data_IF_928723797347
#
_entry.id   IF_928723797347
#
_cell.length_a   1.000
_cell.length_b   1.000
_cell.length_c   1.000
_cell.angle_alpha   90.00
_cell.angle_beta   90.00
_cell.angle_gamma   90.00
#
_symmetry.space_group_name_H-M   'P 1'
#
loop_
_entity.id
_entity.type
_entity.pdbx_description
1 polymer ?
#
# COMPACT_ATOMS: atom_id res chain seq x y z
N UNK A 1 -8.03 1.97 -0.60
CA UNK A 1 -7.79 2.89 0.56
C UNK A 1 -6.82 4.45 0.88
N UNK A 2 -6.53 5.39 0.48
CA UNK A 2 -6.29 6.38 0.25
C UNK A 2 -7.49 7.09 0.36
N UNK A 3 -8.62 6.97 -0.41
CA UNK A 3 -9.80 7.39 -0.38
C UNK A 3 -10.47 7.19 0.69
N UNK A 4 -11.06 5.45 1.02
CA UNK A 4 -11.35 5.66 2.63
C UNK A 4 -10.53 6.24 3.56
N UNK A 5 -9.72 6.46 3.46
CA UNK A 5 -8.89 6.77 4.74
C UNK A 5 -9.08 8.60 4.75
N UNK A 6 -9.04 9.09 3.50
CA UNK A 6 -9.92 11.03 3.67
C UNK A 6 -11.44 10.66 3.64
N UNK A 7 -11.89 10.09 3.58
CA UNK A 7 -13.72 9.78 3.85
C UNK A 7 -13.74 9.23 5.45
N UNK A 8 -13.00 8.30 5.56
CA UNK A 8 -13.21 8.51 7.28
C UNK A 8 -12.62 9.19 8.29
N UNK A 9 -11.43 10.12 8.17
CA UNK A 9 -11.12 11.47 8.30
C UNK A 9 -12.07 12.31 8.42
N UNK A 10 -12.91 12.65 7.56
CA UNK A 10 -13.76 13.66 7.19
C UNK A 10 -14.93 13.52 8.61
N UNK A 11 -15.35 11.84 8.17
CA UNK A 11 -16.86 11.33 9.14
C UNK A 11 -16.31 11.67 10.66
N UNK A 12 -15.14 10.87 10.97
CA UNK A 12 -13.91 11.17 12.02
C UNK A 12 -14.38 12.86 13.19
N UNK A 13 -13.96 13.60 11.73
CA UNK A 13 -14.02 14.57 12.25
C UNK A 13 -15.39 15.21 12.88
N UNK A 14 -16.17 15.22 11.91
CA UNK A 14 -17.78 15.68 12.17
C UNK A 14 -18.46 14.80 13.01
N UNK A 15 -17.92 13.44 13.55
CA UNK A 15 -19.03 13.22 14.62
C UNK A 15 -17.96 13.40 15.83
N UNK A 16 -16.39 13.95 15.84
CA UNK A 16 -15.81 14.04 17.10
C UNK A 16 -14.98 12.56 17.63
N UNK A 17 -15.23 11.70 16.73
CA UNK A 17 -14.52 10.42 16.82
C UNK A 17 -13.14 9.97 17.05
N UNK A 18 -12.28 9.79 18.21
CA UNK A 18 -11.26 9.63 18.38
C UNK A 18 -10.61 8.37 18.62
N UNK A 19 -9.41 8.06 17.33
CA UNK A 19 -9.04 7.08 16.78
C UNK A 19 -7.81 6.31 17.62
N UNK A 20 -8.39 5.10 18.46
CA UNK A 20 -6.88 4.74 18.91
C UNK A 20 -5.40 4.38 18.08
N UNK A 21 -4.49 4.96 18.95
CA UNK A 21 -3.16 5.71 18.63
C UNK A 21 -2.62 4.33 17.00
N UNK A 22 -2.85 3.20 17.84
CA UNK A 22 -2.47 2.13 17.07
C UNK A 22 -2.98 1.95 15.80
N UNK A 23 -4.51 2.21 15.25
CA UNK A 23 -5.39 1.91 14.46
C UNK A 23 -4.80 3.18 13.59
N UNK A 24 -4.26 4.37 13.68
CA UNK A 24 -3.97 5.02 13.37
C UNK A 24 -2.48 5.13 12.95
N UNK A 25 -1.41 4.36 13.08
CA UNK A 25 -0.42 4.06 12.61
C UNK A 25 -0.77 2.72 11.47
N UNK A 26 -1.34 2.08 11.83
CA UNK A 26 -1.87 1.01 10.97
C UNK A 26 -2.40 1.85 9.31
N UNK A 27 -3.42 2.63 9.64
CA UNK A 27 -3.54 3.34 8.87
C UNK A 27 -2.69 4.27 7.66
N UNK A 28 -1.31 4.62 8.21
CA UNK A 28 -0.20 5.59 7.54
C UNK A 28 0.07 4.17 7.11
N UNK A 29 0.72 2.74 7.72
CA UNK A 29 1.56 2.05 6.89
C UNK A 29 1.02 1.47 5.79
N UNK A 30 -0.72 1.13 5.33
CA UNK A 30 -1.45 0.72 4.54
C UNK A 30 -1.69 2.18 3.57
N UNK A 31 -1.88 2.97 3.70
CA UNK A 31 -1.88 4.31 3.02
C UNK A 31 -0.37 4.54 2.20
N UNK A 32 0.66 4.17 2.90
CA UNK A 32 1.90 4.32 2.28
C UNK A 32 2.06 2.82 1.05
N UNK A 33 1.88 1.62 2.05
CA UNK A 33 1.73 0.85 0.83
C UNK A 33 1.00 0.51 -0.64
N UNK A 34 -0.03 1.31 -0.09
CA UNK A 34 -1.27 1.57 -1.13
C UNK A 34 -0.49 2.97 -2.18
N UNK A 35 0.28 3.56 -1.62
CA UNK A 35 1.27 4.94 -2.42
C UNK A 35 2.29 4.39 -3.22
N UNK A 36 3.32 3.31 -2.26
CA UNK A 36 3.46 2.58 -3.66
C UNK A 36 3.08 1.88 -4.30
N UNK A 37 2.49 0.74 -4.47
CA UNK A 37 1.81 0.32 -5.31
C UNK A 37 1.20 1.05 -6.26
N UNK A 38 0.64 2.66 -6.20
CA UNK A 38 0.59 3.29 -7.69
C UNK A 38 1.94 3.99 -8.05
N UNK A 39 2.54 4.26 -7.32
CA UNK A 39 3.61 4.97 -7.93
C UNK A 39 4.38 3.52 -9.24
N UNK A 40 4.59 2.49 -8.84
CA UNK A 40 5.24 1.06 -9.11
C UNK A 40 3.76 1.36 -10.77
N UNK A 41 2.52 1.09 -10.77
CA UNK A 41 1.24 1.20 -11.64
C UNK A 41 2.45 2.60 -12.36
N UNK A 42 2.06 3.56 -12.24
CA UNK A 42 2.50 4.61 -12.77
C UNK A 42 3.63 4.67 -13.71
N UNK A 43 4.80 4.61 -12.69
CA UNK A 43 6.00 3.61 -13.61
C UNK A 43 6.26 3.02 -15.08
N UNK A 44 5.34 2.15 -14.01
CA UNK A 44 5.54 0.86 -15.45
C UNK A 44 4.97 1.00 -16.56
N UNK A 45 3.61 1.82 -16.27
CA UNK A 45 2.41 2.29 -17.84
C UNK A 45 3.12 3.52 -18.20
N UNK A 46 3.76 4.42 -17.82
CA UNK A 46 4.69 5.61 -18.32
C UNK A 46 6.53 4.84 -19.35
N UNK A 47 6.62 3.89 -18.65
CA UNK A 47 7.70 3.00 -19.82
C UNK A 47 7.44 2.47 -20.53
N UNK A 48 5.63 1.74 -20.92
CA UNK A 48 5.10 1.06 -21.92
C UNK A 48 5.15 2.79 -23.14
N UNK A 49 4.49 3.44 -22.67
CA UNK A 49 4.15 4.65 -23.21
C UNK A 49 5.64 5.06 -24.11
N UNK A 50 6.49 4.88 -23.41
CA UNK A 50 8.31 5.07 -24.06
C UNK A 50 8.38 4.00 -24.77
N UNK A 51 7.80 2.71 -24.87
CA UNK A 51 8.72 1.67 -25.70
C UNK A 51 9.32 0.54 -24.75
N UNK A 52 9.12 1.18 -23.38
CA UNK A 52 9.90 0.23 -22.56
C UNK A 52 9.82 -1.08 -21.99
N UNK A 53 9.17 -1.81 -22.10
CA UNK A 53 8.29 -3.45 -22.14
C UNK A 53 8.52 -3.83 -20.07
N UNK A 54 10.05 -4.19 -20.30
CA UNK A 54 10.78 -4.67 -19.02
C UNK A 54 10.43 -3.93 -18.00
N UNK A 55 10.43 -2.88 -17.51
CA UNK A 55 9.97 -1.97 -16.33
C UNK A 55 9.26 -2.37 -15.75
N UNK A 56 8.26 -2.62 -16.89
CA UNK A 56 6.77 -2.44 -16.52
C UNK A 56 6.56 -4.01 -16.26
N UNK A 57 6.88 -5.34 -16.37
CA UNK A 57 6.79 -6.62 -15.65
C UNK A 57 7.73 -6.01 -14.48
N UNK A 58 8.61 -6.09 -14.24
CA UNK A 58 9.22 -5.51 -12.84
C UNK A 58 8.73 -4.83 -11.89
N UNK A 59 7.60 -3.34 -12.24
CA UNK A 59 7.15 -2.59 -11.13
C UNK A 59 6.15 -3.62 -11.09
N UNK A 60 5.27 -4.53 -12.13
CA UNK A 60 4.22 -5.22 -11.35
C UNK A 60 4.34 -6.14 -10.73
N UNK A 61 5.66 -7.06 -11.17
CA UNK A 61 6.34 -8.17 -9.83
C UNK A 61 6.12 -7.22 -8.46
N UNK A 62 6.99 -6.25 -8.04
CA UNK A 62 6.90 -5.41 -7.06
C UNK A 62 5.81 -5.22 -6.16
N UNK A 63 4.79 -4.81 -7.12
CA UNK A 63 3.46 -4.44 -7.05
C UNK A 63 2.91 -5.62 -6.43
N UNK A 64 2.90 -6.92 -7.12
CA UNK A 64 1.63 -8.26 -6.99
C UNK A 64 1.94 -8.38 -5.11
N UNK A 65 3.48 -8.24 -4.71
CA UNK A 65 3.83 -8.96 -3.18
C UNK A 65 3.31 -7.32 -2.30
N UNK A 66 2.87 -6.54 -2.60
CA UNK A 66 1.60 -5.34 -2.04
C UNK A 66 0.65 -5.94 -2.14
N UNK A 67 0.39 -6.29 -3.33
CA UNK A 67 -1.49 -6.87 -3.09
C UNK A 67 -1.76 -8.22 -2.54
N UNK A 68 -0.61 -9.16 -2.87
CA UNK A 68 -0.59 -10.08 -1.47
C UNK A 68 -0.59 -9.96 0.02
N UNK A 69 -0.13 -8.88 0.29
CA UNK A 69 0.02 -8.14 1.52
C UNK A 69 -1.39 -7.54 1.92
N UNK A 70 -2.10 -6.81 1.02
CA UNK A 70 -3.35 -6.76 1.25
C UNK A 70 -4.41 -7.73 1.17
N UNK A 71 -4.36 -8.36 0.40
CA UNK A 71 -5.21 -9.80 0.17
C UNK A 71 -5.15 -10.58 1.59
N UNK A 72 -3.65 -10.44 2.38
CA UNK A 72 -3.64 -10.75 3.81
C UNK A 72 -4.63 -10.36 5.19
N UNK A 73 -4.73 -9.34 4.49
CA UNK A 73 -5.03 -7.90 5.90
C UNK A 73 -6.78 -7.47 5.73
N UNK A 74 -6.88 -7.53 4.06
CA UNK A 74 -8.37 -7.31 4.48
C UNK A 74 -9.02 -8.51 3.84
N UNK A 75 -8.53 -9.47 3.01
CA UNK A 75 -9.21 -10.59 2.32
C UNK A 75 -9.41 -10.21 1.10
N UNK A 76 -9.09 -9.12 0.19
CA UNK A 76 -9.28 -8.97 -1.20
C UNK A 76 -7.95 -8.40 -1.41
N UNK A 77 -7.72 -8.29 -2.53
CA UNK A 77 -6.48 -8.10 -3.62
C UNK A 77 -6.83 -6.61 -4.09
N UNK A 78 -7.92 -6.09 -4.40
CA UNK A 78 -8.19 -4.70 -5.32
C UNK A 78 -9.36 -3.95 -4.86
N UNK A 79 -10.46 -4.92 -4.48
CA UNK A 79 -11.32 -4.42 -3.78
C UNK A 79 -11.57 -4.52 -2.06
N UNK A 80 -10.56 -3.95 -1.60
CA UNK A 80 -10.22 -3.95 -0.36
C UNK A 80 -11.21 -2.92 0.81
N UNK A 81 -11.91 -2.98 1.61
CA UNK A 81 -12.22 -2.18 2.52
C UNK A 81 -11.89 -2.62 3.76
N UNK A 82 -10.64 -1.98 4.37
CA UNK A 82 -9.61 -2.53 5.39
C UNK A 82 -10.11 -0.92 6.48
N UNK A 83 -10.20 0.28 6.23
CA UNK A 83 -9.95 1.18 7.03
C UNK A 83 -11.50 2.17 7.18
N UNK A 84 -12.14 1.96 8.32
CA UNK A 84 -13.35 1.78 8.89
C UNK A 84 -13.58 2.79 9.90
N UNK A 85 -14.58 3.78 9.89
CA UNK A 85 -14.79 4.66 10.95
C UNK A 85 -14.66 4.97 12.33
N UNK A 86 -13.95 5.05 13.34
CA UNK A 86 -13.08 4.92 14.14
C UNK A 86 -11.63 4.20 14.30
N UNK A 87 -11.51 3.63 13.01
CA UNK A 87 -10.25 2.93 13.41
C UNK A 87 -9.93 1.38 11.68
N UNK A 88 -9.36 0.38 12.12
CA UNK A 88 -9.18 -0.84 11.12
C UNK A 88 -10.43 -1.65 11.25
N UNK A 89 -10.52 -2.78 10.10
CA UNK A 89 -11.12 -3.82 10.23
C UNK A 89 -10.91 -4.73 11.10
N UNK A 90 -9.48 -5.20 10.91
CA UNK A 90 -8.44 -6.07 11.81
C UNK A 90 -7.41 -5.05 12.13
N UNK A 91 -7.12 -6.04 13.37
CA UNK A 91 -5.50 -5.79 13.69
C UNK A 91 -4.25 -6.24 12.94
N UNK A 92 -2.96 -6.02 12.76
CA UNK A 92 -1.64 -6.36 12.59
C UNK A 92 -1.61 -7.20 13.46
N UNK A 93 -1.09 -8.66 12.71
CA UNK A 93 -0.16 -9.44 13.48
C UNK A 93 1.11 -9.35 13.92
N UNK A 94 2.27 -9.97 14.79
CA UNK A 94 3.28 -9.84 14.58
C UNK A 94 4.14 -10.40 13.45
N UNK A 95 3.51 -11.24 12.44
CA UNK A 95 4.15 -11.95 11.18
C UNK A 95 3.93 -11.61 10.24
N UNK A 96 2.41 -10.37 9.78
CA UNK A 96 2.20 -9.44 9.16
C UNK A 96 3.32 -8.01 9.15
N UNK A 97 4.00 -7.66 10.37
CA UNK A 97 4.64 -6.56 10.49
C UNK A 97 5.51 -7.56 9.83
N UNK A 98 6.09 -8.42 10.34
CA UNK A 98 7.64 -8.76 9.89
C UNK A 98 7.46 -8.42 8.26
N UNK A 99 6.58 -9.33 7.54
CA UNK A 99 6.59 -8.95 6.07
C UNK A 99 6.75 -7.65 5.48
N UNK A 100 5.54 -6.97 6.26
CA UNK A 100 5.77 -5.52 5.94
C UNK A 100 7.08 -4.88 5.67
N UNK A 101 7.66 -5.61 6.67
CA UNK A 101 9.24 -4.58 7.12
C UNK A 101 9.97 -5.41 6.15
N UNK A 102 10.09 -6.86 5.84
CA UNK A 102 11.06 -7.06 4.73
C UNK A 102 11.09 -6.57 3.42
N UNK A 103 9.18 -6.56 3.14
CA UNK A 103 9.31 -5.73 1.51
C UNK A 103 9.64 -4.51 1.76
N UNK A 104 9.62 -3.62 2.33
CA UNK A 104 10.06 -2.42 2.36
C UNK A 104 11.82 -2.16 2.52
N UNK A 105 12.36 -3.23 2.93
CA UNK A 105 13.61 -3.36 2.96
C UNK A 105 13.98 -3.77 1.62
N UNK A 106 13.55 -4.96 0.88
CA UNK A 106 13.47 -5.60 -0.58
C UNK A 106 13.15 -4.44 -1.44
N UNK A 107 12.49 -3.63 -1.08
CA UNK A 107 12.00 -2.20 -2.04
C UNK A 107 12.93 -1.55 -1.87
N UNK A 108 13.58 -0.87 -0.86
CA UNK A 108 14.88 -0.17 -0.50
C UNK A 108 15.94 -0.78 -1.72
N UNK A 109 16.28 -1.70 -1.49
CA UNK A 109 17.20 -2.60 -2.61
C UNK A 109 16.75 -2.42 -3.79
N UNK A 110 15.63 -2.57 -4.05
CA UNK A 110 15.12 -2.65 -6.04
C UNK A 110 15.32 -1.36 -6.00
N UNK A 111 14.74 -0.24 -5.48
CA UNK A 111 14.79 1.19 -6.39
C UNK A 111 15.89 1.40 -6.74
N UNK A 112 17.18 1.21 -6.56
CA UNK A 112 18.67 1.16 -7.21
C UNK A 112 18.42 0.77 -8.57
N UNK A 113 17.91 -0.92 -8.59
CA UNK A 113 17.55 -1.31 -10.44
C UNK A 113 16.88 -0.29 -11.20
N UNK A 114 15.38 0.06 -10.45
CA UNK A 114 15.09 1.22 -11.21
C UNK A 114 15.80 2.30 -12.16
N UNK A 115 16.39 2.58 -10.79
CA UNK A 115 17.32 3.91 -11.58
C UNK A 115 18.60 3.59 -12.30
N UNK A 116 18.64 2.38 -12.73
CA UNK A 116 19.54 2.14 -13.83
C UNK A 116 18.85 1.68 -14.94
N UNK A 117 17.58 1.25 -15.02
CA UNK A 117 17.28 1.01 -15.93
C UNK A 117 16.47 2.33 -17.03
N UNK A 118 16.37 3.53 -15.84
CA UNK A 118 16.04 4.88 -16.93
C UNK A 118 17.61 5.26 -17.15
#
# INVERSE_FOLDING_TARGET
MNMEYGYCLAVEKMLEIEVPARAKYIRIIVAELQRIASHLMAFGTYAIDLGAFSPFLYAFDEREKILRLFEELSGARLLYNYIWIGGVWNDINQAQLERITDFCEHMRKELDKYHTLV
#
